data_IF_508671843806
#
_entry.id   IF_508671843806
#
_cell.length_a   1.000
_cell.length_b   1.000
_cell.length_c   1.000
_cell.angle_alpha   90.00
_cell.angle_beta   90.00
_cell.angle_gamma   90.00
#
_symmetry.space_group_name_H-M   'P 1'
#
loop_
_entity.id
_entity.type
_entity.pdbx_description
1 polymer ?
#
# COMPACT_ATOMS: atom_id res chain seq x y z
N UNK A 1 -10.36 19.81 10.66
CA UNK A 1 -9.48 19.38 10.44
C UNK A 1 -9.22 17.91 10.22
N UNK A 2 -8.22 17.67 9.23
CA UNK A 2 -8.09 15.90 9.17
C UNK A 2 -7.68 15.23 10.31
N UNK A 3 -8.04 13.73 10.25
CA UNK A 3 -7.10 13.05 11.51
C UNK A 3 -6.32 13.12 11.47
N UNK A 4 -5.36 13.01 12.79
CA UNK A 4 -4.49 12.38 13.06
C UNK A 4 -3.77 11.22 13.20
N UNK A 5 -2.71 10.56 12.65
CA UNK A 5 -2.49 9.37 12.59
C UNK A 5 -2.55 8.29 13.68
N UNK A 6 -2.72 9.33 15.20
CA UNK A 6 -3.07 8.60 16.03
C UNK A 6 -4.68 8.20 16.20
N UNK A 7 -5.05 9.17 15.87
CA UNK A 7 -6.72 9.26 16.02
C UNK A 7 -6.79 7.98 15.19
N UNK A 8 -6.35 7.88 13.95
CA UNK A 8 -7.35 6.81 13.14
C UNK A 8 -6.61 5.76 13.46
N UNK A 9 -5.74 4.91 14.25
CA UNK A 9 -4.62 4.58 14.55
C UNK A 9 -5.15 3.10 15.50
N UNK A 10 -6.46 4.36 16.34
CA UNK A 10 -6.87 4.13 17.61
C UNK A 10 -8.56 3.84 17.58
N UNK A 11 -8.68 4.26 16.94
CA UNK A 11 -10.70 4.35 16.15
C UNK A 11 -10.82 2.81 16.57
N UNK A 12 -11.58 2.48 16.83
CA UNK A 12 -12.32 1.22 16.85
C UNK A 12 -12.74 0.63 15.58
N UNK A 13 -13.22 1.53 14.73
CA UNK A 13 -13.68 1.11 13.20
C UNK A 13 -12.51 1.21 12.03
N UNK A 14 -11.04 1.24 12.70
CA UNK A 14 -9.92 1.02 12.09
C UNK A 14 -10.16 -0.07 11.58
N UNK A 15 -9.43 -1.01 12.47
CA UNK A 15 -9.14 -2.45 12.22
C UNK A 15 -10.34 -3.14 11.17
N UNK A 16 -11.45 -3.07 11.35
CA UNK A 16 -12.58 -3.67 10.42
C UNK A 16 -12.50 -2.95 8.69
N UNK A 17 -12.42 -1.76 9.28
CA UNK A 17 -12.43 -0.96 7.88
C UNK A 17 -11.23 -1.35 6.99
N UNK A 18 -10.16 -1.80 7.33
CA UNK A 18 -8.77 -1.88 6.96
C UNK A 18 -8.81 -3.03 6.23
N UNK A 19 -9.90 -4.11 6.90
CA UNK A 19 -9.92 -5.99 6.27
C UNK A 19 -11.32 -5.20 5.34
N UNK A 20 -12.12 -4.41 5.26
CA UNK A 20 -12.88 -3.87 3.82
C UNK A 20 -11.96 -3.25 2.90
N UNK A 21 -10.52 -2.43 3.22
CA UNK A 21 -9.77 -2.33 2.47
C UNK A 21 -9.19 -3.25 1.72
N UNK A 22 -8.43 -4.15 2.46
CA UNK A 22 -8.09 -5.34 1.94
C UNK A 22 -8.74 -6.28 1.10
N UNK A 23 -10.22 -6.51 0.55
CA UNK A 23 -11.32 -7.36 0.22
C UNK A 23 -11.05 -6.49 -1.51
N UNK A 24 -10.82 -4.74 -1.04
CA UNK A 24 -11.34 -4.30 -2.25
C UNK A 24 -9.77 -4.39 -3.32
N UNK A 25 -8.93 -4.04 -2.21
CA UNK A 25 -7.06 -4.30 -2.79
C UNK A 25 -7.34 -5.58 -3.85
N UNK A 26 -7.28 -6.85 -3.18
CA UNK A 26 -7.94 -8.19 -3.43
C UNK A 26 -8.13 -8.43 -4.88
N UNK A 27 -9.62 -7.51 -5.08
CA UNK A 27 -9.79 -7.41 -6.65
C UNK A 27 -9.06 -6.47 -7.95
N UNK A 28 -8.41 -5.05 -7.18
CA UNK A 28 -7.23 -4.85 -7.84
C UNK A 28 -6.00 -5.87 -8.43
N UNK A 29 -5.94 -6.85 -7.45
CA UNK A 29 -5.01 -7.63 -7.67
C UNK A 29 -5.13 -8.56 -9.27
N UNK A 30 -6.41 -9.01 -8.62
CA UNK A 30 -7.36 -9.90 -9.29
C UNK A 30 -7.50 -9.37 -10.79
N UNK A 31 -7.66 -7.83 -11.14
CA UNK A 31 -7.95 -7.70 -12.68
C UNK A 31 -6.67 -7.27 -13.35
N UNK A 32 -5.29 -6.73 -12.45
CA UNK A 32 -3.99 -6.52 -12.94
C UNK A 32 -2.95 -7.12 -12.11
N UNK A 33 -2.29 -8.07 -11.97
CA UNK A 33 -1.37 -8.59 -10.66
C UNK A 33 -0.48 -7.97 -10.85
N UNK A 34 0.36 -7.78 -12.24
CA UNK A 34 1.71 -6.82 -11.77
C UNK A 34 1.57 -5.02 -11.30
N UNK A 35 0.36 -4.61 -11.96
CA UNK A 35 -0.27 -3.41 -11.34
C UNK A 35 -0.34 -3.41 -9.96
N UNK A 36 -1.22 -4.42 -9.60
CA UNK A 36 -1.69 -4.76 -8.04
C UNK A 36 -0.10 -4.76 -7.32
N UNK A 37 0.89 -5.62 -7.58
CA UNK A 37 2.01 -6.14 -7.06
C UNK A 37 3.20 -4.63 -6.32
N UNK A 38 2.27 -3.26 -7.05
CA UNK A 38 2.99 -2.22 -6.89
C UNK A 38 2.48 -1.52 -5.60
N UNK A 39 1.35 -1.88 -5.10
CA UNK A 39 0.65 -2.14 -3.66
C UNK A 39 1.02 -2.88 -2.54
N UNK A 40 1.91 -4.13 -3.51
CA UNK A 40 2.24 -5.37 -2.03
C UNK A 40 3.35 -5.21 -1.87
N UNK A 41 4.05 -4.55 -1.51
CA UNK A 41 5.33 -4.58 -0.88
C UNK A 41 5.99 -2.85 -0.67
N UNK A 42 6.33 -2.63 0.38
CA UNK A 42 6.82 -1.26 0.54
C UNK A 42 8.07 -0.77 0.01
N UNK A 43 8.76 -0.96 -0.71
CA UNK A 43 9.80 -1.08 -1.53
C UNK A 43 8.99 -0.14 -2.94
N UNK A 44 8.37 -1.24 -3.27
CA UNK A 44 7.61 -1.19 -4.92
C UNK A 44 7.08 0.07 -4.75
N UNK A 45 5.72 -0.15 -3.72
CA UNK A 45 4.89 1.01 -3.34
C UNK A 45 5.77 2.36 -3.17
N UNK A 46 6.72 2.21 -2.70
CA UNK A 46 7.77 3.82 -2.78
C UNK A 46 8.10 4.14 -4.09
N UNK A 47 8.56 3.35 -5.18
CA UNK A 47 9.49 3.63 -6.03
C UNK A 47 8.36 4.20 -7.14
N UNK A 48 7.04 3.60 -7.29
CA UNK A 48 5.94 3.41 -8.28
C UNK A 48 4.91 4.85 -7.31
N UNK A 49 4.37 5.27 -6.32
CA UNK A 49 3.92 6.57 -6.07
C UNK A 49 4.97 7.25 -6.52
N UNK A 50 6.53 7.49 -6.50
CA UNK A 50 7.31 8.57 -6.18
C UNK A 50 7.07 9.01 -8.20
N UNK A 51 7.59 7.94 -8.32
CA UNK A 51 7.13 8.50 -10.42
C UNK A 51 6.25 8.34 -10.75
N UNK A 52 5.03 8.47 -9.54
CA UNK A 52 3.79 8.92 -10.25
C UNK A 52 3.33 10.35 -9.48
N UNK A 53 4.32 10.94 -8.76
CA UNK A 53 4.36 11.91 -8.14
C UNK A 53 5.10 13.30 -9.01
N UNK A 54 6.71 12.64 -9.49
CA UNK A 54 7.39 13.30 -10.54
C UNK A 54 6.26 13.54 -11.67
N UNK A 55 5.60 12.74 -12.25
CA UNK A 55 5.00 12.66 -13.16
C UNK A 55 3.29 13.83 -12.99
N UNK A 56 3.00 13.61 -12.13
CA UNK A 56 1.89 14.78 -11.73
C UNK A 56 1.86 16.40 -10.80
N UNK A 57 3.22 16.35 -10.46
CA UNK A 57 3.72 17.30 -9.66
C UNK A 57 4.70 17.69 -9.62
N UNK A 58 5.94 17.12 -10.33
CA UNK A 58 7.40 17.61 -10.56
C UNK A 58 7.38 18.25 -11.66
N UNK A 59 8.38 19.77 -11.11
CA UNK A 59 8.20 20.41 -12.77
C UNK A 59 9.55 19.98 -13.83
N UNK A 60 9.69 19.14 -13.14
CA UNK A 60 11.17 18.24 -14.35
C UNK A 60 10.20 17.31 -15.39
N UNK A 61 9.20 16.40 -14.14
CA UNK A 61 8.41 15.43 -14.79
C UNK A 61 9.47 14.42 -14.82
N UNK A 62 8.64 12.82 -14.77
CA UNK A 62 9.00 11.78 -14.65
C UNK A 62 10.01 11.32 -15.57
N UNK A 63 11.34 10.95 -15.15
CA UNK A 63 12.52 10.62 -15.74
C UNK A 63 13.19 9.36 -14.81
N UNK A 64 14.07 8.49 -15.80
CA UNK A 64 14.87 7.43 -14.89
C UNK A 64 15.53 8.48 -13.60
N UNK A 65 16.52 9.50 -14.31
CA UNK A 65 17.35 10.44 -13.49
C UNK A 65 16.33 11.06 -12.18
N UNK A 66 15.16 11.64 -12.83
CA UNK A 66 14.69 12.41 -11.75
C UNK A 66 14.65 11.48 -10.66
N UNK A 67 13.77 9.84 -10.90
CA UNK A 67 13.08 9.31 -9.91
C UNK A 67 14.46 8.77 -8.86
N UNK A 68 15.88 8.38 -9.86
CA UNK A 68 16.49 7.98 -8.89
C UNK A 68 16.93 9.05 -7.87
N UNK A 69 17.10 11.01 -8.38
CA UNK A 69 17.46 11.71 -7.49
C UNK A 69 16.64 11.70 -6.31
N UNK A 70 14.77 11.74 -6.85
CA UNK A 70 14.16 11.93 -5.15
C UNK A 70 13.86 10.75 -4.32
N UNK A 71 14.69 9.38 -4.67
CA UNK A 71 14.80 8.20 -3.89
C UNK A 71 16.16 8.27 -3.20
N UNK A 72 16.96 8.59 -4.06
CA UNK A 72 18.69 8.23 -3.72
C UNK A 72 18.12 9.37 -1.79
N UNK A 73 18.32 10.37 -1.33
CA UNK A 73 18.48 10.25 -0.37
C UNK A 73 17.62 9.22 0.79
N UNK A 74 16.56 9.04 0.35
CA UNK A 74 16.06 7.81 1.73
C UNK A 74 16.80 6.37 1.55
N UNK A 75 17.90 5.77 0.28
CA UNK A 75 18.62 5.05 0.05
C UNK A 75 16.64 3.35 -0.10
N UNK A 76 15.61 4.12 -0.65
CA UNK A 76 14.75 2.77 -1.14
C UNK A 76 15.48 2.16 -2.23
N UNK A 77 16.14 2.35 -3.24
CA UNK A 77 16.60 1.14 -4.11
C UNK A 77 18.41 1.85 -4.99
N UNK A 78 18.72 1.08 -4.89
CA UNK A 78 19.88 1.09 -5.73
C UNK A 78 19.39 1.89 -7.32
N UNK A 79 20.17 2.80 -8.46
CA UNK A 79 19.98 2.97 -9.31
C UNK A 79 19.69 2.04 -10.68
N UNK A 80 19.80 1.16 -10.33
CA UNK A 80 19.89 -0.47 -11.06
C UNK A 80 18.52 -0.76 -10.54
N UNK A 81 17.86 -0.69 -9.46
CA UNK A 81 17.03 -1.41 -9.42
C UNK A 81 15.61 -0.43 -9.80
N UNK A 82 15.88 1.16 -9.92
CA UNK A 82 14.84 1.91 -10.20
C UNK A 82 15.13 1.93 -12.03
N UNK A 83 15.92 1.51 -12.79
CA UNK A 83 15.88 1.77 -14.06
C UNK A 83 15.31 0.45 -14.34
N UNK A 84 15.30 -0.83 -13.91
CA UNK A 84 14.90 -2.55 -14.07
C UNK A 84 13.18 -2.04 -13.72
N UNK A 85 12.74 -1.04 -12.86
CA UNK A 85 11.65 -1.15 -12.47
C UNK A 85 10.66 0.26 -13.39
N UNK A 86 11.72 1.17 -14.52
CA UNK A 86 11.04 1.66 -15.09
C UNK A 86 11.00 0.81 -16.20
N UNK A 87 12.11 -0.13 -16.78
CA UNK A 87 11.97 -0.84 -18.02
C UNK A 87 10.91 -1.70 -17.85
N UNK A 88 10.71 -2.49 -16.65
CA UNK A 88 10.04 -3.34 -16.40
C UNK A 88 8.37 -2.35 -16.34
N UNK A 89 8.51 -1.53 -16.27
CA UNK A 89 6.76 -0.92 -16.32
C UNK A 89 6.62 -0.31 -17.67
N UNK A 90 7.61 0.00 -18.38
CA UNK A 90 7.48 0.08 -19.95
C UNK A 90 7.19 -1.38 -20.58
N UNK A 91 8.00 -2.57 -20.52
CA UNK A 91 7.47 -3.39 -21.08
C UNK A 91 6.22 -4.20 -20.60
N UNK A 92 5.47 -3.83 -19.42
CA UNK A 92 3.86 -4.42 -18.96
C UNK A 92 3.17 -3.11 -19.73
N UNK A 93 3.48 -1.72 -20.33
CA UNK A 93 2.48 -0.98 -20.44
C UNK A 93 1.93 -0.12 -19.66
N UNK A 94 2.92 -0.18 -18.08
CA UNK A 94 2.07 0.70 -17.18
C UNK A 94 2.50 2.15 -17.47
N UNK A 95 3.98 2.06 -17.98
CA UNK A 95 4.51 3.52 -18.23
C UNK A 95 4.67 3.84 -20.27
N UNK A 96 4.37 4.59 -21.03
CA UNK A 96 5.11 4.99 -21.68
C UNK A 96 5.89 6.18 -22.26
N UNK A 97 6.66 6.54 -22.87
CA UNK A 97 6.88 7.90 -23.79
C UNK A 97 6.05 8.93 -23.81
N UNK A 98 6.43 10.37 -22.78
CA UNK A 98 5.83 11.48 -22.62
C UNK A 98 5.56 12.11 -24.32
N UNK A 99 4.52 11.30 -25.27
CA UNK A 99 4.72 11.93 -26.49
C UNK A 99 4.82 13.82 -26.67
N UNK A 100 4.54 14.12 -25.88
CA UNK A 100 4.57 16.25 -25.35
C UNK A 100 6.67 16.37 -25.50
N UNK A 101 6.80 15.43 -24.79
CA UNK A 101 8.38 15.49 -24.76
C UNK A 101 9.37 14.36 -25.28
N UNK A 102 9.05 14.14 -26.13
CA UNK A 102 9.45 12.99 -27.05
C UNK A 102 10.98 13.22 -28.16
N UNK A 103 11.03 14.35 -28.23
CA UNK A 103 12.48 14.72 -28.77
C UNK A 103 13.65 15.46 -27.92
N UNK A 104 12.62 15.22 -26.17
CA UNK A 104 13.83 15.95 -25.11
C UNK A 104 14.88 14.45 -24.61
N UNK A 105 15.88 15.07 -24.68
CA UNK A 105 17.08 14.00 -23.46
C UNK A 105 17.04 14.73 -21.90
N UNK A 106 17.04 14.15 -21.07
CA UNK A 106 16.54 12.78 -20.74
C UNK A 106 15.28 12.58 -21.53
N UNK A 107 15.33 10.86 -21.62
CA UNK A 107 13.46 10.65 -22.20
C UNK A 107 12.39 10.76 -20.83
N UNK A 108 11.48 11.20 -21.24
CA UNK A 108 10.13 11.61 -20.21
C UNK A 108 9.16 10.51 -20.53
N UNK A 109 8.72 10.20 -19.06
CA UNK A 109 7.49 9.01 -19.73
C UNK A 109 6.38 9.66 -18.77
N UNK A 110 5.39 8.58 -19.41
CA UNK A 110 3.43 8.96 -17.90
C UNK A 110 3.11 7.94 -18.16
N UNK A 111 2.35 7.37 -16.93
CA UNK A 111 1.48 6.45 -16.60
C UNK A 111 0.37 6.33 -18.03
N UNK A 112 -0.07 5.06 -17.81
CA UNK A 112 -1.03 4.84 -18.85
C UNK A 112 -2.24 4.67 -18.61
N UNK A 113 -3.93 4.44 -19.05
CA UNK A 113 -4.76 4.83 -18.68
C UNK A 113 -4.69 3.00 -17.48
N UNK A 114 -4.54 2.00 -17.47
CA UNK A 114 -4.96 0.98 -16.35
C UNK A 114 -3.72 1.60 -15.30
N UNK A 115 -2.83 2.47 -15.09
CA UNK A 115 -2.34 2.58 -13.86
C UNK A 115 -2.87 4.14 -13.39
N UNK A 116 -4.09 4.81 -13.89
CA UNK A 116 -4.87 5.95 -13.91
C UNK A 116 -5.94 5.42 -12.95
N UNK A 117 -6.90 3.93 -13.64
CA UNK A 117 -7.94 3.49 -13.52
C UNK A 117 -7.14 2.82 -12.03
N UNK A 118 -6.00 2.14 -11.88
CA UNK A 118 -5.60 1.53 -10.42
C UNK A 118 -5.13 2.24 -9.82
N UNK A 119 -4.90 3.62 -9.44
CA UNK A 119 -5.00 4.93 -8.77
C UNK A 119 -6.09 4.91 -8.48
N UNK A 120 -7.27 5.55 -8.89
CA UNK A 120 -8.36 5.98 -8.81
C UNK A 120 -9.08 4.61 -7.76
N UNK A 121 -9.09 3.65 -8.46
CA UNK A 121 -9.49 2.12 -7.30
C UNK A 121 -8.99 2.48 -5.99
N UNK A 122 -7.62 2.63 -6.16
CA UNK A 122 -7.05 2.66 -4.53
C UNK A 122 -7.34 3.70 -4.12
N UNK A 123 -6.86 5.25 -4.43
CA UNK A 123 -7.78 5.87 -3.77
C UNK A 123 -9.13 5.69 -3.27
N UNK A 124 -9.88 5.50 -4.24
CA UNK A 124 -11.41 5.32 -3.61
C UNK A 124 -11.74 4.22 -2.29
N UNK A 125 -10.88 3.57 -2.38
CA UNK A 125 -11.02 2.27 -1.89
C UNK A 125 -9.89 2.61 0.27
N UNK A 126 -9.38 3.77 -0.10
CA UNK A 126 -8.36 4.33 1.20
C UNK A 126 -9.41 5.20 1.83
N UNK A 127 -9.83 6.09 0.73
CA UNK A 127 -10.61 7.42 1.13
C UNK A 127 -12.37 6.92 1.73
N UNK A 128 -12.82 5.51 1.25
CA UNK A 128 -13.71 4.87 1.90
C UNK A 128 -13.52 4.36 3.70
N UNK A 129 -12.00 4.03 3.91
CA UNK A 129 -11.68 3.37 5.08
C UNK A 129 -11.48 4.73 6.07
N UNK A 130 -11.31 6.01 5.25
CA UNK A 130 -11.59 6.72 5.99
C UNK A 130 -12.73 7.58 6.40
N UNK A 131 -13.74 7.62 5.63
CA UNK A 131 -15.31 8.05 5.71
C UNK A 131 -15.80 6.96 6.91
N UNK A 132 -15.44 5.78 6.76
CA UNK A 132 -15.85 4.79 7.95
C UNK A 132 -15.68 5.14 9.58
N UNK A 133 -14.30 6.67 9.76
CA UNK A 133 -14.07 6.39 11.12
C UNK A 133 -14.44 7.67 11.56
N UNK A 134 -14.97 8.92 10.27
CA UNK A 134 -15.79 10.17 10.71
C UNK A 134 -16.88 10.26 9.85
N UNK A 135 -17.48 9.26 9.02
CA UNK A 135 -18.70 9.49 8.71
C UNK A 135 -18.77 10.17 7.75
N UNK A 136 -17.66 11.12 7.15
CA UNK A 136 -17.50 11.57 5.92
C UNK A 136 -17.67 11.31 4.76
N UNK A 137 -18.02 12.21 3.56
CA UNK A 137 -18.67 11.27 1.90
C UNK A 137 -17.01 11.75 0.99
N UNK A 138 -16.42 11.59 1.59
CA UNK A 138 -14.52 11.80 0.82
C UNK A 138 -14.73 10.77 -0.37
N UNK A 139 -15.10 9.69 -0.52
CA UNK A 139 -15.77 8.37 -1.71
C UNK A 139 -16.28 9.39 -2.62
N UNK A 140 -17.26 9.95 -1.96
CA UNK A 140 -18.57 10.31 -3.25
C UNK A 140 -17.92 11.32 -3.86
N UNK A 141 -17.62 12.39 -2.81
CA UNK A 141 -16.74 14.04 -3.45
C UNK A 141 -15.75 13.49 -5.04
N UNK A 142 -15.19 12.01 -4.22
CA UNK A 142 -13.75 12.02 -5.35
C UNK A 142 -14.34 11.25 -6.35
N UNK A 143 -15.38 10.91 -6.28
CA UNK A 143 -16.28 9.91 -7.33
C UNK A 143 -16.95 11.00 -8.18
N UNK A 144 -17.28 12.55 -7.76
CA UNK A 144 -17.97 13.29 -8.40
C UNK A 144 -16.79 13.87 -9.64
N UNK A 145 -15.28 13.73 -8.84
CA UNK A 145 -14.23 14.45 -9.11
C UNK A 145 -13.29 14.18 -9.16
N UNK A 146 -13.25 12.76 -10.12
CA UNK A 146 -11.68 12.66 -10.32
C UNK A 146 -10.51 12.73 -10.81
N UNK A 147 -10.97 14.05 -11.77
CA UNK A 147 -10.10 15.10 -11.92
C UNK A 147 -8.69 16.06 -10.71
N UNK A 148 -9.34 15.22 -9.56
CA UNK A 148 -8.59 15.50 -8.04
C UNK A 148 -7.43 14.82 -8.01
N UNK A 149 -6.88 13.74 -9.05
CA UNK A 149 -6.28 12.56 -8.68
C UNK A 149 -4.81 13.08 -8.93
N UNK A 150 -4.27 14.24 -9.68
CA UNK A 150 -3.02 14.92 -9.90
C UNK A 150 -3.03 15.89 -8.97
N UNK A 151 -3.97 16.20 -7.72
CA UNK A 151 -3.87 17.42 -6.94
C UNK A 151 -3.65 16.29 -5.64
N UNK A 152 -4.25 15.37 -5.37
CA UNK A 152 -3.90 14.42 -4.54
C UNK A 152 -2.74 13.66 -4.56
N UNK A 153 -2.17 12.74 -5.34
CA UNK A 153 -1.10 11.85 -5.81
C UNK A 153 -0.15 12.31 -5.30
N UNK A 154 0.29 13.41 -5.44
CA UNK A 154 1.71 13.94 -5.63
C UNK A 154 1.88 14.22 -4.02
N UNK A 155 1.00 14.55 -3.34
CA UNK A 155 0.60 15.10 -2.06
C UNK A 155 1.32 14.02 -0.71
N UNK A 156 0.16 12.91 -0.95
CA UNK A 156 0.65 11.66 -0.53
C UNK A 156 1.51 10.90 -0.29
N UNK A 157 2.14 10.80 -1.85
CA UNK A 157 3.21 10.35 -2.59
C UNK A 157 4.73 11.05 -1.58
N UNK A 158 4.71 12.12 -1.80
CA UNK A 158 5.28 12.79 -1.21
C UNK A 158 5.38 13.46 0.45
N UNK A 159 4.19 13.26 1.06
CA UNK A 159 4.19 13.29 2.23
C UNK A 159 4.78 11.44 2.85
N UNK A 160 4.43 10.45 2.58
CA UNK A 160 4.68 9.08 2.66
C UNK A 160 6.08 9.40 2.68
N UNK A 161 6.77 9.34 1.61
CA UNK A 161 8.40 9.32 1.00
C UNK A 161 9.15 9.94 2.25
N UNK A 162 8.96 11.15 2.49
CA UNK A 162 9.13 11.95 3.54
C UNK A 162 9.04 11.58 4.84
N UNK A 163 8.10 10.94 5.33
CA UNK A 163 8.05 10.66 6.47
C UNK A 163 8.48 9.15 6.82
N UNK A 164 9.32 9.05 7.77
CA UNK A 164 10.19 8.11 8.18
C UNK A 164 9.02 6.84 9.21
N UNK A 165 8.31 7.01 9.37
CA UNK A 165 7.15 6.25 10.24
C UNK A 165 6.11 5.53 9.33
N UNK A 166 5.88 5.79 8.07
CA UNK A 166 5.38 5.14 6.70
C UNK A 166 6.36 4.85 5.95
N UNK A 167 7.32 4.96 5.47
CA UNK A 167 8.92 4.76 5.07
C UNK A 167 9.62 3.17 5.49
N UNK A 168 9.65 3.13 6.56
CA UNK A 168 9.91 2.33 7.45
C UNK A 168 9.01 1.50 8.45
N UNK A 169 8.88 0.65 7.79
CA UNK A 169 7.79 -0.34 8.64
C UNK A 169 8.26 -0.85 10.15
N UNK A 170 7.49 -1.25 11.00
CA UNK A 170 7.86 -1.84 12.29
C UNK A 170 8.64 -3.23 12.05
N UNK A 171 9.83 -3.06 12.64
CA UNK A 171 10.71 -4.51 12.96
C UNK A 171 9.57 -5.72 12.08
N UNK A 172 8.84 -5.93 12.94
CA UNK A 172 7.87 -7.55 13.31
C UNK A 172 7.03 -7.14 11.34
N UNK A 173 6.63 -6.18 11.34
CA UNK A 173 6.04 -6.00 10.05
C UNK A 173 6.49 -5.87 8.96
N UNK A 174 7.92 -5.29 8.84
CA UNK A 174 8.71 -5.21 7.95
C UNK A 174 8.83 -6.93 7.24
N UNK A 175 9.05 -7.75 8.01
CA UNK A 175 9.50 -9.19 7.79
C UNK A 175 8.24 -9.68 6.44
N UNK A 176 7.01 -9.32 6.90
CA UNK A 176 5.73 -9.24 5.38
C UNK A 176 6.33 -8.07 4.01
N UNK A 177 6.32 -6.81 4.58
CA UNK A 177 6.12 -6.01 3.71
C UNK A 177 7.90 -5.63 2.86
N UNK A 178 8.75 -6.54 3.23
CA UNK A 178 10.26 -6.57 2.18
C UNK A 178 10.07 -7.87 1.51
N UNK A 179 9.16 -8.27 1.14
CA UNK A 179 8.75 -9.07 -0.31
C UNK A 179 7.43 -8.98 -0.76
N UNK A 180 7.68 -8.97 -1.99
CA UNK A 180 6.74 -8.68 -3.18
C UNK A 180 5.83 -9.00 -2.80
N UNK A 181 5.12 -10.32 -2.27
CA UNK A 181 4.01 -10.82 -1.78
C UNK A 181 3.75 -10.42 -0.73
N UNK A 182 4.78 -10.40 0.38
CA UNK A 182 4.11 -10.10 1.88
C UNK A 182 3.51 -9.48 2.33
N UNK A 183 3.13 -8.14 1.50
CA UNK A 183 1.93 -7.41 1.90
C UNK A 183 0.64 -8.30 1.82
N UNK A 184 0.74 -8.74 0.65
CA UNK A 184 -0.85 -9.57 0.40
C UNK A 184 -1.18 -10.33 1.35
N UNK A 185 -0.22 -11.45 2.31
CA UNK A 185 -0.15 -12.25 3.09
C UNK A 185 -0.92 -11.84 4.63
N UNK A 186 -0.27 -10.00 4.76
CA UNK A 186 -0.60 -9.25 5.55
C UNK A 186 -2.20 -9.00 5.23
N UNK A 187 -2.50 -8.48 4.36
CA UNK A 187 -4.03 -8.05 4.03
C UNK A 187 -5.11 -9.00 3.80
N UNK A 188 -4.66 -10.21 4.04
CA UNK A 188 -5.33 -11.54 3.81
C UNK A 188 -5.64 -11.93 5.33
N UNK A 189 -4.00 -11.71 6.03
CA UNK A 189 -4.79 -11.69 7.65
C UNK A 189 -5.40 -10.82 8.22
N UNK A 190 -5.45 -9.89 7.71
CA UNK A 190 -6.24 -8.69 8.14
C UNK A 190 -7.68 -8.75 7.61
N UNK A 191 -7.86 -9.34 6.73
CA UNK A 191 -9.45 -9.61 6.12
C UNK A 191 -10.05 -10.66 7.22
N UNK A 192 -9.39 -11.95 7.25
CA UNK A 192 -10.11 -12.83 8.08
C UNK A 192 -9.59 -12.50 9.76
N UNK A 193 -9.39 -11.05 10.82
CA UNK A 193 -9.11 -10.74 11.59
C UNK A 193 -9.93 -9.41 12.09
N UNK A 194 -10.61 -9.02 10.78
CA UNK A 194 -11.27 -8.20 10.82
C UNK A 194 -12.42 -7.42 12.08
N UNK A 195 -12.78 -8.49 12.09
CA UNK A 195 -14.38 -8.77 12.38
C UNK A 195 -14.47 -9.12 14.39
N UNK A 196 -12.71 -9.79 14.29
CA UNK A 196 -12.68 -10.58 15.26
C UNK A 196 -12.32 -9.88 16.05
N UNK A 197 -12.54 -10.57 17.96
CA UNK A 197 -12.45 -9.67 18.80
C UNK A 197 -10.63 -10.82 19.69
N UNK A 198 -9.78 -10.15 20.01
CA UNK A 198 -8.48 -10.65 20.62
C UNK A 198 -8.95 -11.30 21.92
N UNK A 199 -8.83 -12.47 22.15
CA UNK A 199 -8.72 -13.13 23.39
C UNK A 199 -7.42 -13.21 24.23
N UNK A 200 -7.11 -12.88 25.23
CA UNK A 200 -5.96 -13.04 26.22
C UNK A 200 -4.64 -12.67 24.91
N UNK A 201 -5.32 -11.23 24.38
CA UNK A 201 -3.82 -10.58 23.35
C UNK A 201 -4.06 -11.41 22.11
N UNK A 202 -4.85 -12.47 21.49
CA UNK A 202 -4.22 -13.10 20.09
C UNK A 202 -6.14 -12.90 19.76
N UNK A 203 -5.63 -12.47 18.33
CA UNK A 203 -6.98 -13.09 17.72
C UNK A 203 -6.69 -14.67 17.07
N UNK A 204 -7.67 -15.10 16.91
CA UNK A 204 -7.93 -16.61 16.85
C UNK A 204 -8.74 -16.83 15.07
N UNK A 205 -7.88 -17.22 13.68
CA UNK A 205 -8.00 -17.71 12.78
C UNK A 205 -8.49 -18.92 12.32
N UNK A 206 -9.61 -19.38 11.70
CA UNK A 206 -9.69 -20.87 10.98
C UNK A 206 -7.80 -21.75 10.39
N UNK A 207 -8.25 -22.37 10.34
CA UNK A 207 -6.69 -23.00 9.84
C UNK A 207 -6.59 -22.97 8.50
N UNK A 208 -5.18 -22.03 8.16
CA UNK A 208 -4.71 -21.64 6.93
C UNK A 208 -4.89 -22.83 5.87
N UNK A 209 -5.45 -22.64 4.84
CA UNK A 209 -5.46 -23.33 3.38
C UNK A 209 -3.89 -22.57 2.68
N UNK A 210 -2.98 -23.04 3.06
CA UNK A 210 -1.69 -23.21 2.54
C UNK A 210 -1.79 -22.97 1.19
N UNK A 211 -2.38 -23.73 0.65
CA UNK A 211 -2.68 -23.74 -0.80
C UNK A 211 -3.41 -22.74 -1.34
N UNK A 212 -4.55 -22.66 -1.20
CA UNK A 212 -5.41 -21.67 -1.11
C UNK A 212 -4.99 -20.65 -1.48
N UNK A 213 -4.20 -19.79 0.05
CA UNK A 213 -3.59 -18.79 0.13
C UNK A 213 -2.65 -18.58 -0.99
N UNK A 214 -1.50 -19.12 -1.12
CA UNK A 214 -0.14 -19.41 -2.00
C UNK A 214 -0.63 -18.91 -3.75
N UNK A 215 -1.77 -19.68 -3.88
CA UNK A 215 -2.16 -19.47 -4.99
C UNK A 215 -3.19 -18.14 -5.54
N UNK A 216 -4.12 -17.71 -4.23
CA UNK A 216 -4.58 -16.30 -4.30
C UNK A 216 -3.70 -15.09 -4.38
N UNK A 217 -2.52 -15.49 -3.82
CA UNK A 217 -1.15 -13.91 -4.01
C UNK A 217 -0.25 -14.12 -5.01
N UNK A 218 -0.30 -15.67 -5.59
CA UNK A 218 0.57 -16.11 -6.91
C UNK A 218 1.66 -16.45 -6.49
N UNK A 219 2.39 -17.05 -5.32
CA UNK A 219 3.23 -17.35 -4.57
C UNK A 219 3.30 -19.34 -4.70
N UNK A 220 5.03 -19.54 -4.70
CA UNK A 220 4.72 -20.84 -4.44
C UNK A 220 4.16 -21.43 -2.92
N UNK A 221 3.85 -22.27 -2.55
CA UNK A 221 3.57 -22.76 -1.15
C UNK A 221 5.05 -22.71 0.00
N UNK A 222 6.04 -22.79 -0.56
CA UNK A 222 7.62 -22.83 -0.29
C UNK A 222 7.72 -21.61 0.15
N UNK A 223 7.76 -20.72 -1.03
CA UNK A 223 7.62 -18.56 -0.70
C UNK A 223 6.74 -18.30 0.92
N UNK A 224 5.47 -19.35 0.37
CA UNK A 224 4.39 -18.42 1.64
C UNK A 224 5.34 -19.22 3.10
N UNK A 225 5.50 -20.55 2.70
CA UNK A 225 6.26 -21.23 4.42
C UNK A 225 6.77 -20.30 5.15
N UNK A 226 8.50 -19.87 4.03
CA UNK A 226 9.49 -19.31 4.18
C UNK A 226 9.01 -17.61 4.71
N UNK A 227 8.30 -16.96 4.58
CA UNK A 227 7.54 -15.88 4.50
C UNK A 227 6.96 -15.99 6.13
N UNK A 228 6.08 -16.91 5.87
CA UNK A 228 5.00 -16.82 7.54
C UNK A 228 6.63 -17.45 8.43
N UNK A 229 7.21 -18.30 8.48
CA UNK A 229 8.31 -18.83 9.71
C UNK A 229 8.74 -17.90 10.35
N UNK A 230 9.26 -16.48 9.09
CA UNK A 230 9.82 -15.52 9.81
C UNK A 230 8.87 -14.39 11.16
N UNK A 231 7.64 -14.60 10.64
CA UNK A 231 6.93 -14.01 11.62
C UNK A 231 6.51 -14.52 12.62
N UNK A 232 6.64 -16.15 12.62
CA UNK A 232 6.59 -17.21 13.41
C UNK A 232 7.85 -17.07 14.87
N UNK A 233 8.97 -16.85 13.87
CA UNK A 233 10.12 -16.48 14.82
C UNK A 233 10.27 -15.81 16.04
N UNK A 234 9.20 -14.43 15.37
CA UNK A 234 9.41 -13.09 16.27
C UNK A 234 8.07 -13.05 16.55
N UNK A 235 7.41 -14.73 17.31
CA UNK A 235 6.14 -14.31 18.42
C UNK A 235 4.94 -13.80 17.97
N UNK A 236 5.10 -13.17 16.49
CA UNK A 236 3.85 -12.55 15.92
C UNK A 236 2.61 -13.22 15.43
N UNK A 237 3.14 -14.36 15.31
CA UNK A 237 1.74 -15.54 14.69
C UNK A 237 2.53 -16.46 15.54
N UNK A 238 1.44 -18.11 15.27
CA UNK A 238 1.54 -19.30 15.51
C UNK A 238 0.30 -19.74 15.41
N UNK A 239 0.29 -21.24 15.53
CA UNK A 239 -0.82 -21.83 15.49
C UNK A 239 -0.78 -22.47 17.02
N UNK A 240 -2.17 -23.46 16.94
CA UNK A 240 -3.25 -24.00 18.60
C UNK A 240 -1.88 -25.47 18.32
N UNK A 241 -2.12 -26.10 17.55
CA UNK A 241 -1.68 -27.09 17.09
C UNK A 241 -0.58 -27.20 16.06
N UNK A 242 -1.19 -28.42 15.09
CA UNK A 242 0.35 -28.78 13.70
C UNK A 242 -0.09 -27.56 13.12
N UNK A 243 1.24 -27.07 12.80
CA UNK A 243 1.15 -25.70 11.54
C UNK A 243 0.31 -25.95 10.40
N UNK A 244 -0.33 -25.26 9.64
CA UNK A 244 -1.42 -25.03 8.97
C UNK A 244 -3.06 -26.12 8.79
N UNK A 245 -2.66 -26.78 10.11
CA UNK A 245 -3.48 -28.28 10.10
C UNK A 245 -4.46 -27.57 11.32
N UNK A 246 -4.49 -26.68 11.82
CA UNK A 246 -4.60 -26.16 13.16
C UNK A 246 -5.39 -24.68 13.25
N UNK A 247 -6.32 -24.00 13.95
CA UNK A 247 -6.63 -22.50 14.19
C UNK A 247 -4.59 -22.06 14.58
N UNK A 248 -5.09 -20.47 13.40
CA UNK A 248 -3.81 -19.89 13.64
C UNK A 248 -3.88 -18.89 14.17
N UNK A 249 -2.59 -18.31 15.55
CA UNK A 249 -3.43 -17.33 16.64
C UNK A 249 -2.03 -16.31 16.26
N UNK A 250 -2.71 -14.51 16.29
CA UNK A 250 -1.92 -14.14 15.51
C UNK A 250 -1.75 -12.82 17.13
N UNK A 251 -0.73 -12.12 17.15
CA UNK A 251 -0.48 -11.59 18.22
C UNK A 251 -1.32 -10.34 18.17
N UNK A 252 -1.98 -9.58 19.05
CA UNK A 252 -2.82 -8.26 18.98
C UNK A 252 -1.61 -7.45 18.86
N UNK A 253 -0.83 -7.21 19.81
CA UNK A 253 0.40 -5.73 19.69
C UNK A 253 0.76 -5.72 17.96
N UNK A 254 1.16 -6.93 17.48
CA UNK A 254 1.29 -7.03 15.58
C UNK A 254 0.51 -6.47 15.09
N UNK A 255 -0.92 -6.54 15.52
CA UNK A 255 -1.92 -6.18 14.23
C UNK A 255 -2.04 -4.46 14.57
N UNK A 256 -1.59 -3.91 15.99
CA UNK A 256 -1.58 -3.02 16.45
C UNK A 256 -0.11 -1.77 16.02
N UNK A 257 0.83 -2.76 15.77
CA UNK A 257 1.71 -2.41 15.00
C UNK A 257 1.30 -1.72 13.55
N UNK A 258 0.75 -2.58 13.02
CA UNK A 258 0.33 -3.12 11.50
C UNK A 258 -0.72 -1.51 11.30
N UNK A 259 -1.48 -1.29 12.01
CA UNK A 259 -2.84 -0.59 12.36
C UNK A 259 -2.29 0.69 12.27
N UNK A 260 -1.37 1.49 13.58
CA UNK A 260 -0.31 2.48 13.41
C UNK A 260 0.54 2.78 12.30
N UNK A 261 1.08 1.80 11.59
CA UNK A 261 1.64 1.97 10.32
C UNK A 261 0.58 2.61 9.15
N UNK A 262 -0.27 1.91 8.85
CA UNK A 262 -1.11 2.06 7.99
C UNK A 262 -2.16 3.53 7.95
N UNK A 263 -1.99 3.59 9.40
CA UNK A 263 -2.77 5.18 9.78
C UNK A 263 -1.78 6.31 9.45
N UNK A 264 -0.14 5.93 9.69
CA UNK A 264 0.38 6.76 8.74
C UNK A 264 0.34 7.31 7.63
N UNK A 265 0.10 6.62 6.64
CA UNK A 265 -0.37 6.84 5.05
C UNK A 265 -1.95 7.19 4.88
N UNK A 266 -2.43 6.93 5.94
CA UNK A 266 -4.10 6.78 6.21
C UNK A 266 -3.88 8.47 6.21
N UNK A 267 -3.10 9.61 6.95
CA UNK A 267 -2.83 10.35 7.35
C UNK A 267 -2.93 11.45 6.42
N UNK A 268 -1.68 11.22 5.49
CA UNK A 268 -1.18 11.60 4.67
C UNK A 268 -2.04 11.53 3.34
N UNK A 269 -2.99 10.67 3.43
CA UNK A 269 -3.87 11.02 2.45
C UNK A 269 -5.14 11.59 3.01
N UNK A 270 -5.50 11.70 4.18
CA UNK A 270 -6.30 12.57 4.58
C UNK A 270 -6.31 14.29 3.95
N UNK A 271 -4.99 14.48 4.55
CA UNK A 271 -4.44 16.03 4.43
C UNK A 271 -4.60 15.87 2.82
N UNK A 272 -4.13 15.32 2.31
CA UNK A 272 -3.98 15.42 0.50
C UNK A 272 -5.22 15.16 0.06
N UNK A 273 -6.32 15.39 0.66
CA UNK A 273 -8.16 15.19 -0.08
C UNK A 273 -7.94 16.27 0.53
N UNK A 274 -8.22 16.91 1.81
CA UNK A 274 -8.94 18.16 2.37
C UNK A 274 -8.04 19.58 1.23
N UNK A 275 -6.84 19.25 1.06
CA UNK A 275 -6.46 20.53 0.68
C UNK A 275 -6.94 20.38 -1.05
N UNK A 276 -6.76 19.24 -2.08
CA UNK A 276 -7.31 18.69 -3.09
C UNK A 276 -8.86 19.40 -2.79
N UNK A 277 -9.39 19.39 -1.95
CA UNK A 277 -10.94 19.43 -2.20
C UNK A 277 -11.25 21.25 -1.98
N UNK A 278 -10.01 21.98 -1.52
CA UNK A 278 -10.19 23.41 -1.28
C UNK A 278 -10.27 23.71 0.72
N UNK A 279 -10.04 22.49 1.43
CA UNK A 279 -10.28 22.32 2.77
C UNK A 279 -8.42 22.54 3.38
N UNK A 280 -7.93 23.75 2.97
CA UNK A 280 -6.99 23.70 4.29
C UNK A 280 -7.18 23.36 5.28
N UNK A 281 -6.04 22.54 5.71
CA UNK A 281 -5.88 22.21 7.32
C UNK A 281 -5.51 23.30 7.77
N UNK A 282 -6.37 24.25 8.94
CA UNK A 282 -5.55 25.72 9.52
C UNK A 282 -4.42 25.46 10.49
#
# INVERSE_FOLDING_TARGET
MPLSAEQIATHPSFLPSLSVYGERLAGVYQENQRLGANFGSQRRWLISQSALALYWGGNDGLTVNSLIDVLKPFKIASPNTIRDYIDESLAYGFLCPDPGRDSLRPRYYQPTRPVYAAIGQWLAANLLMLDALDGTDRVSAFAACPEMIPKIQPRLALGCLHDAAWREPPPRVALLQKSISGGLVMDNIIIMIGREQPDQGRYLIPALNARDMASRILISRTHLQRILRRVVNVGAIGWVGRPFESAMWIDSAFIDEYCRWQAVKSFHLNEAFAVAAGNPAN
#
